data_IF_111086839707
#
_entry.id   IF_111086839707
#
_cell.length_a   1.000
_cell.length_b   1.000
_cell.length_c   1.000
_cell.angle_alpha   90.00
_cell.angle_beta   90.00
_cell.angle_gamma   90.00
#
_symmetry.space_group_name_H-M   'P 1'
#
loop_
_entity.id
_entity.type
_entity.pdbx_description
1 polymer ?
#
# COMPACT_ATOMS: atom_id res chain seq x y z
N UNK A 1 47.44 -56.92 -33.78
CA UNK A 1 47.18 -56.35 -32.75
C UNK A 1 46.13 -54.97 -33.47
N UNK A 2 45.19 -55.31 -32.95
CA UNK A 2 43.81 -54.17 -33.35
C UNK A 2 43.42 -53.02 -32.10
N UNK A 3 43.30 -51.99 -32.07
CA UNK A 3 43.10 -51.04 -31.07
C UNK A 3 41.92 -51.02 -30.99
N UNK A 4 41.55 -51.20 -29.29
CA UNK A 4 39.91 -51.33 -28.80
C UNK A 4 39.23 -49.43 -28.74
N UNK A 5 38.42 -49.13 -29.51
CA UNK A 5 38.30 -48.32 -28.83
C UNK A 5 37.20 -47.72 -27.60
N UNK A 6 37.93 -46.67 -27.44
CA UNK A 6 37.37 -46.14 -25.67
C UNK A 6 36.00 -45.70 -26.03
N UNK A 7 35.39 -46.13 -24.84
CA UNK A 7 33.55 -45.69 -25.33
C UNK A 7 33.64 -44.36 -24.07
N UNK A 8 33.47 -43.01 -24.66
CA UNK A 8 33.20 -41.87 -24.30
C UNK A 8 31.41 -41.94 -23.83
N UNK A 9 31.07 -42.37 -22.67
CA UNK A 9 29.55 -42.34 -22.51
C UNK A 9 29.28 -41.75 -21.20
N UNK A 10 30.52 -40.89 -20.50
CA UNK A 10 29.72 -40.44 -19.60
C UNK A 10 30.29 -38.92 -18.96
N UNK A 11 29.83 -37.86 -20.15
CA UNK A 11 30.08 -36.52 -20.04
C UNK A 11 28.61 -35.94 -20.70
N UNK A 12 27.66 -36.52 -21.06
CA UNK A 12 26.45 -36.12 -21.29
C UNK A 12 24.99 -35.81 -20.60
N UNK A 13 25.33 -36.28 -19.19
CA UNK A 13 23.89 -36.51 -18.36
C UNK A 13 24.45 -35.00 -17.40
N UNK A 14 26.23 -34.84 -17.32
CA UNK A 14 26.32 -33.69 -16.03
C UNK A 14 25.90 -32.37 -16.67
N UNK A 15 25.84 -32.23 -18.00
CA UNK A 15 26.02 -30.55 -18.93
C UNK A 15 24.21 -30.64 -18.57
N UNK A 16 22.93 -31.59 -18.54
CA UNK A 16 21.87 -31.02 -18.37
C UNK A 16 21.54 -30.96 -17.30
N UNK A 17 21.95 -31.30 -16.41
CA UNK A 17 21.51 -30.80 -14.41
C UNK A 17 22.30 -29.43 -14.25
N UNK A 18 23.07 -28.53 -14.95
CA UNK A 18 23.53 -27.37 -14.59
C UNK A 18 22.43 -26.73 -15.20
N UNK A 19 21.90 -26.88 -16.85
CA UNK A 19 21.17 -25.81 -17.56
C UNK A 19 19.69 -25.76 -16.73
N UNK A 20 19.06 -27.03 -15.77
CA UNK A 20 18.02 -27.11 -15.07
C UNK A 20 18.01 -26.50 -13.95
N UNK A 21 19.34 -26.08 -13.06
CA UNK A 21 19.46 -25.51 -11.55
C UNK A 21 19.17 -23.70 -12.36
N UNK A 22 19.92 -23.40 -13.29
CA UNK A 22 19.67 -21.81 -13.09
C UNK A 22 18.26 -21.43 -13.84
N UNK A 23 17.46 -21.88 -14.13
CA UNK A 23 16.38 -21.92 -14.54
C UNK A 23 14.96 -21.12 -13.25
N UNK A 24 15.63 -21.72 -12.12
CA UNK A 24 14.59 -21.52 -10.92
C UNK A 24 15.52 -20.06 -10.17
N UNK A 25 16.45 -19.47 -11.11
CA UNK A 25 16.39 -18.16 -10.39
C UNK A 25 16.56 -17.00 -10.36
N UNK A 26 15.55 -16.52 -11.44
CA UNK A 26 14.63 -16.00 -12.30
C UNK A 26 13.78 -15.35 -12.46
N UNK A 27 12.49 -16.07 -10.97
CA UNK A 27 11.30 -16.13 -10.50
C UNK A 27 11.08 -15.03 -9.74
N UNK A 28 11.92 -14.08 -8.91
CA UNK A 28 12.42 -13.34 -8.34
C UNK A 28 12.32 -11.59 -8.84
N UNK A 29 11.70 -11.25 -9.28
CA UNK A 29 11.34 -10.09 -9.55
C UNK A 29 9.75 -10.15 -9.31
N UNK A 30 9.16 -9.90 -8.17
CA UNK A 30 8.26 -9.41 -7.80
C UNK A 30 7.99 -7.77 -7.24
N UNK A 31 7.29 -7.51 -9.04
CA UNK A 31 7.53 -5.71 -9.27
C UNK A 31 6.92 -5.28 -7.67
N UNK A 32 8.08 -4.62 -7.10
CA UNK A 32 7.64 -3.59 -5.73
C UNK A 32 5.90 -3.26 -5.91
N UNK A 33 5.10 -3.76 -5.23
CA UNK A 33 3.78 -3.26 -5.19
C UNK A 33 4.25 -1.25 -5.62
N UNK A 34 3.15 -0.91 -5.80
CA UNK A 34 2.88 0.66 -6.51
C UNK A 34 2.72 1.40 -5.19
N UNK A 35 3.28 2.21 -4.23
CA UNK A 35 2.98 2.93 -3.13
C UNK A 35 1.59 2.90 -2.47
N UNK A 36 1.05 2.07 -1.54
CA UNK A 36 -0.29 2.15 -1.41
C UNK A 36 0.09 2.63 0.43
N UNK A 37 -1.35 2.57 0.83
CA UNK A 37 -1.45 3.05 2.44
C UNK A 37 -0.17 2.58 3.17
N UNK A 38 0.38 3.11 4.20
CA UNK A 38 1.49 2.95 4.83
C UNK A 38 0.40 3.08 6.30
N UNK A 39 1.53 2.50 7.04
CA UNK A 39 1.06 2.77 8.85
C UNK A 39 0.00 1.94 8.50
N UNK A 40 -0.43 0.96 8.72
CA UNK A 40 -1.86 0.50 8.86
C UNK A 40 -2.00 0.12 10.27
N UNK A 41 -3.28 0.50 11.14
CA UNK A 41 -3.81 0.02 12.11
C UNK A 41 -5.37 -0.21 11.86
N UNK A 42 -5.68 -0.54 12.91
CA UNK A 42 -7.27 -0.79 13.14
C UNK A 42 -7.91 -0.97 14.90
N UNK A 43 -9.16 -0.53 15.11
CA UNK A 43 -9.40 -0.53 16.78
C UNK A 43 -10.98 -1.27 15.92
N UNK A 44 -11.12 -1.89 16.65
CA UNK A 44 -13.16 -2.62 17.16
C UNK A 44 -13.40 -2.53 18.72
N UNK A 45 -14.80 -2.67 18.40
CA UNK A 45 -15.87 -2.92 20.18
C UNK A 45 -15.31 -4.58 20.03
N UNK A 46 -15.04 -4.71 21.18
CA UNK A 46 -14.92 -6.16 21.73
C UNK A 46 -16.15 -6.98 21.85
N UNK A 47 -17.03 -5.72 22.56
CA UNK A 47 -18.50 -6.83 22.47
C UNK A 47 -19.73 -6.92 21.53
N UNK A 48 -19.21 -6.56 19.86
CA UNK A 48 -19.43 -6.67 19.06
C UNK A 48 -19.47 -8.04 18.68
N UNK A 49 -20.60 -8.80 18.14
CA UNK A 49 -20.48 -10.16 17.47
C UNK A 49 -20.28 -10.07 15.81
N UNK A 50 -19.24 -10.16 15.87
CA UNK A 50 -18.88 -10.13 14.00
C UNK A 50 -18.92 -11.58 13.08
N UNK A 51 -18.81 -12.54 14.02
CA UNK A 51 -19.60 -13.43 13.80
C UNK A 51 -20.96 -14.10 13.24
N UNK A 52 -21.89 -12.93 13.95
CA UNK A 52 -22.90 -12.33 13.06
C UNK A 52 -23.45 -12.12 11.88
N UNK A 53 -22.57 -11.22 11.16
CA UNK A 53 -22.85 -10.33 10.23
C UNK A 53 -22.57 -11.06 8.75
N UNK A 54 -23.34 -11.00 8.27
CA UNK A 54 -23.76 -11.67 7.04
C UNK A 54 -23.48 -10.82 5.41
N UNK A 55 -24.15 -9.41 5.72
CA UNK A 55 -24.68 -8.53 4.96
C UNK A 55 -24.04 -7.10 5.05
N UNK A 56 -24.27 -6.12 4.58
CA UNK A 56 -23.83 -4.80 4.59
C UNK A 56 -23.94 -3.86 3.37
N UNK A 57 -23.91 -2.61 4.01
CA UNK A 57 -24.36 -1.41 2.85
C UNK A 57 -23.64 -0.45 3.39
N UNK A 58 -23.24 -0.15 1.94
CA UNK A 58 -22.48 1.15 1.57
C UNK A 58 -22.97 2.48 1.79
N UNK A 59 -22.67 3.35 2.85
CA UNK A 59 -22.85 4.33 3.54
C UNK A 59 -21.87 5.96 2.86
N UNK A 60 -22.63 6.86 2.44
CA UNK A 60 -21.65 7.83 1.72
C UNK A 60 -22.00 8.70 3.25
N UNK A 61 -20.96 9.57 3.97
CA UNK A 61 -20.88 10.42 5.03
C UNK A 61 -21.17 11.51 4.36
N UNK A 62 -21.63 12.60 4.51
CA UNK A 62 -22.43 13.88 4.24
C UNK A 62 -21.16 14.88 4.60
N UNK A 63 -20.20 14.15 5.39
CA UNK A 63 -18.83 15.42 5.81
C UNK A 63 -18.26 15.16 5.14
N UNK A 64 -17.67 17.04 5.17
CA UNK A 64 -16.48 17.42 3.78
C UNK A 64 -15.88 16.23 4.16
N UNK A 65 -14.71 16.07 2.95
CA UNK A 65 -13.40 15.35 3.11
C UNK A 65 -12.49 15.57 2.20
N UNK A 66 -11.46 15.76 2.72
CA UNK A 66 -9.83 16.07 2.06
C UNK A 66 -9.66 15.54 0.38
N UNK A 67 -10.54 14.42 0.47
CA UNK A 67 -10.14 13.02 -1.21
C UNK A 67 -11.37 13.95 -1.82
N UNK A 68 -11.33 13.54 -2.97
CA UNK A 68 -12.40 13.99 -4.13
C UNK A 68 -12.92 12.95 -4.08
N UNK A 69 -14.20 13.47 -4.62
CA UNK A 69 -15.96 12.82 -4.99
C UNK A 69 -15.39 11.24 -5.79
N UNK A 70 -14.55 11.33 -6.70
CA UNK A 70 -14.42 10.60 -7.29
C UNK A 70 -13.54 9.39 -6.84
N UNK A 71 -12.54 10.03 -6.05
CA UNK A 71 -11.53 8.82 -5.48
C UNK A 71 -12.40 8.16 -4.33
N UNK A 72 -13.09 8.76 -3.24
CA UNK A 72 -13.61 8.25 -2.43
C UNK A 72 -14.98 7.31 -2.88
N UNK A 73 -15.59 7.73 -4.26
CA UNK A 73 -16.45 6.87 -5.14
C UNK A 73 -15.97 5.49 -5.54
N UNK A 74 -14.47 5.35 -6.04
CA UNK A 74 -13.77 4.78 -6.23
C UNK A 74 -13.54 4.00 -4.64
N UNK A 75 -12.83 3.80 -3.95
CA UNK A 75 -12.23 3.48 -2.76
C UNK A 75 -14.08 2.82 -2.13
N UNK A 76 -15.00 3.63 -2.07
CA UNK A 76 -16.16 2.49 -1.93
C UNK A 76 -16.65 2.26 -2.41
N UNK A 77 -16.76 1.81 -3.78
CA UNK A 77 -17.22 0.47 -4.93
C UNK A 77 -15.40 -0.54 -4.58
N UNK A 78 -14.23 -0.72 -4.65
CA UNK A 78 -13.65 -1.23 -4.52
C UNK A 78 -13.68 -1.92 -2.83
N UNK A 79 -14.09 -1.03 -1.29
CA UNK A 79 -14.33 -1.86 -0.19
C UNK A 79 -15.44 -2.68 -0.94
N UNK A 80 -16.35 -1.84 -1.32
CA UNK A 80 -17.54 -3.05 -1.41
C UNK A 80 -17.01 -4.60 -2.15
N UNK A 81 -16.72 -4.45 -3.28
CA UNK A 81 -15.72 -5.55 -3.76
C UNK A 81 -15.09 -6.52 -2.91
N UNK A 82 -14.15 -5.92 -2.30
CA UNK A 82 -13.06 -6.53 -1.47
C UNK A 82 -14.52 -7.14 -0.14
N UNK A 83 -15.04 -6.73 0.40
CA UNK A 83 -16.28 -7.21 1.45
C UNK A 83 -16.84 -8.57 0.76
N UNK A 84 -17.21 -8.13 -0.58
CA UNK A 84 -17.75 -9.25 -1.42
C UNK A 84 -17.33 -10.69 -1.60
N UNK A 85 -16.47 -10.40 -1.77
CA UNK A 85 -14.62 -11.54 -2.02
C UNK A 85 -14.64 -12.55 -0.31
N UNK A 86 -15.05 -11.68 0.11
CA UNK A 86 -14.66 -12.06 1.63
C UNK A 86 -15.70 -12.67 2.15
N UNK A 87 -16.86 -12.89 1.46
CA UNK A 87 -17.61 -13.64 1.72
C UNK A 87 -19.58 -12.79 2.13
N UNK A 88 -19.36 -11.63 2.36
CA UNK A 88 -20.27 -11.22 2.74
C UNK A 88 -21.35 -10.37 1.39
N UNK A 89 -22.83 -10.15 2.00
CA UNK A 89 -23.58 -9.83 1.14
C UNK A 89 -23.57 -8.22 0.88
N UNK A 90 -23.85 -7.38 -0.38
CA UNK A 90 -23.94 -5.97 -0.14
C UNK A 90 -25.81 -6.26 -0.19
N UNK A 91 -26.04 -5.28 0.33
CA UNK A 91 -27.73 -4.78 0.09
C UNK A 91 -28.11 -3.40 0.09
N UNK A 92 -29.18 -3.26 -1.01
CA UNK A 92 -29.16 -2.13 -1.51
C UNK A 92 -29.65 -0.81 -0.22
N UNK A 93 -30.25 -1.44 0.67
CA UNK A 93 -30.96 -0.60 1.91
C UNK A 93 -29.78 -0.61 3.19
N UNK A 94 -29.63 0.49 3.86
CA UNK A 94 -28.87 0.53 4.86
C UNK A 94 -29.71 -0.22 6.26
N UNK A 95 -31.45 0.06 5.67
CA UNK A 95 -32.46 -1.00 7.13
C UNK A 95 -31.63 -2.48 7.07
N UNK A 96 -31.34 -2.73 5.81
CA UNK A 96 -31.59 -4.33 5.58
C UNK A 96 -30.35 -4.73 6.32
N UNK A 97 -28.87 -4.23 6.26
CA UNK A 97 -27.70 -4.28 6.33
C UNK A 97 -27.62 -4.91 8.11
N UNK A 98 -26.52 -5.97 8.05
CA UNK A 98 -25.99 -5.80 9.52
C UNK A 98 -24.90 -4.55 10.20
N UNK A 99 -24.24 -4.50 9.12
CA UNK A 99 -22.93 -3.42 9.07
C UNK A 99 -23.25 -2.28 8.11
N UNK A 100 -22.84 -1.10 8.14
CA UNK A 100 -22.87 0.08 7.59
C UNK A 100 -21.32 0.42 7.37
N UNK A 101 -20.93 0.49 5.99
CA UNK A 101 -19.42 0.59 5.69
C UNK A 101 -19.40 2.03 5.00
N UNK A 102 -18.56 3.04 5.69
CA UNK A 102 -18.15 3.93 5.20
C UNK A 102 -16.39 4.61 4.99
N UNK A 103 -16.20 5.74 3.97
CA UNK A 103 -15.26 5.94 3.93
C UNK A 103 -14.82 7.59 4.24
N UNK A 104 -13.89 7.55 4.80
CA UNK A 104 -13.35 9.20 5.14
C UNK A 104 -11.86 9.58 4.65
N UNK A 105 -11.48 10.86 5.02
CA UNK A 105 -10.22 11.05 4.30
C UNK A 105 -9.75 11.85 5.68
N UNK A 106 -8.93 12.10 6.15
CA UNK A 106 -8.16 13.40 6.73
C UNK A 106 -7.32 13.83 6.30
N UNK A 107 -6.65 14.96 6.54
CA UNK A 107 -5.25 15.65 6.00
C UNK A 107 -4.78 15.96 6.89
N UNK A 108 -3.28 15.98 7.23
CA UNK A 108 -2.46 17.31 8.10
C UNK A 108 -1.32 18.10 6.81
N UNK A 109 -1.22 19.07 6.80
CA UNK A 109 0.17 19.23 6.52
C UNK A 109 1.30 19.14 6.83
N UNK A 110 2.08 18.42 6.39
CA UNK A 110 3.31 18.59 6.62
C UNK A 110 4.64 19.67 6.11
N UNK A 111 5.34 20.37 6.39
CA UNK A 111 6.29 20.38 6.23
C UNK A 111 7.33 19.87 6.32
N UNK A 112 7.81 19.36 4.98
CA UNK A 112 9.20 18.40 5.07
C UNK A 112 10.44 19.28 4.44
N UNK A 113 11.63 19.74 5.51
CA UNK A 113 12.33 20.50 5.02
C UNK A 113 13.73 19.50 4.70
N UNK A 114 14.59 19.65 3.52
CA UNK A 114 15.32 18.73 2.99
C UNK A 114 16.17 19.57 3.06
N UNK A 115 17.84 19.72 3.38
CA UNK A 115 18.80 20.64 3.52
C UNK A 115 19.85 19.79 2.81
N UNK A 116 20.45 20.71 1.48
CA UNK A 116 21.70 20.10 0.95
C UNK A 116 22.85 20.96 1.33
N UNK A 117 23.77 19.86 1.34
CA UNK A 117 24.94 21.06 1.50
C UNK A 117 25.87 20.65 0.52
N UNK A 118 26.25 21.82 -0.69
CA UNK A 118 26.63 21.11 -1.84
C UNK A 118 28.36 21.91 -1.37
N UNK A 119 28.99 20.81 -1.24
CA UNK A 119 30.46 21.33 -1.14
C UNK A 119 31.43 21.32 -2.59
N UNK A 120 31.61 22.68 -3.19
CA UNK A 120 32.39 22.72 -4.79
C UNK A 120 34.12 22.71 -4.14
N UNK A 121 34.54 21.76 -5.04
CA UNK A 121 35.93 21.43 -4.87
C UNK A 121 36.52 22.67 -5.95
N UNK A 122 37.57 23.77 -5.96
CA UNK A 122 38.09 24.05 -7.36
C UNK A 122 39.44 23.80 -7.36
N UNK A 123 40.27 23.68 -8.29
CA UNK A 123 41.72 23.50 -8.28
C UNK A 123 42.14 24.43 -8.88
N UNK A 124 42.66 25.42 -8.69
CA UNK A 124 43.57 26.80 -9.05
C UNK A 124 45.15 25.62 -9.62
N UNK A 125 45.49 26.45 -10.97
CA UNK A 125 46.61 25.68 -11.59
C UNK A 125 47.83 26.62 -11.35
N UNK A 126 47.93 27.37 -9.84
CA UNK A 126 49.43 28.12 -9.90
C UNK A 126 49.09 28.33 -8.45
N UNK A 127 50.30 26.83 -7.86
CA UNK A 127 50.65 26.85 -6.77
C UNK A 127 49.73 26.06 -5.83
N UNK A 128 50.26 25.19 -5.13
CA UNK A 128 49.19 24.11 -4.68
C UNK A 128 48.78 24.84 -3.81
N UNK A 129 47.68 25.18 -3.35
CA UNK A 129 46.43 25.22 -2.46
C UNK A 129 45.28 24.92 -2.38
N UNK A 130 44.41 24.15 -1.54
CA UNK A 130 43.03 23.82 -1.54
C UNK A 130 42.03 24.87 -1.27
N UNK A 131 41.23 26.12 -2.21
CA UNK A 131 41.09 26.71 -1.44
C UNK A 131 39.40 26.04 -1.45
N UNK A 132 39.17 26.00 -0.04
CA UNK A 132 37.71 26.12 0.68
C UNK A 132 36.63 26.99 0.18
N UNK A 133 36.01 26.42 -0.70
CA UNK A 133 34.64 27.41 -0.57
C UNK A 133 33.11 26.79 0.04
N UNK A 134 32.88 27.38 1.01
CA UNK A 134 31.70 26.55 1.97
C UNK A 134 30.58 26.69 0.86
N UNK A 135 29.59 26.02 0.52
CA UNK A 135 28.61 26.55 -0.17
C UNK A 135 27.79 27.04 0.38
N UNK A 136 26.60 27.71 0.56
CA UNK A 136 25.22 27.84 1.50
C UNK A 136 24.62 26.73 1.18
N UNK A 137 24.14 25.94 2.76
CA UNK A 137 23.42 25.52 2.68
C UNK A 137 21.94 25.39 1.95
N UNK A 138 21.84 24.66 0.95
CA UNK A 138 20.20 25.16 0.09
C UNK A 138 19.23 24.07 1.11
N UNK A 139 18.25 25.00 1.45
CA UNK A 139 17.18 23.94 2.43
C UNK A 139 15.74 24.13 1.66
N UNK A 140 15.72 22.90 0.41
CA UNK A 140 14.29 22.63 -0.24
C UNK A 140 13.19 22.68 1.08
N UNK A 141 11.97 22.95 1.08
CA UNK A 141 10.98 22.88 1.79
C UNK A 141 9.72 22.66 0.79
N UNK A 142 9.44 21.54 1.16
CA UNK A 142 8.43 20.83 0.04
C UNK A 142 7.19 20.28 1.17
N UNK A 143 6.08 21.13 1.15
CA UNK A 143 4.69 20.95 1.68
C UNK A 143 4.41 19.50 0.84
N UNK A 144 4.48 18.71 1.94
CA UNK A 144 3.28 17.73 1.46
C UNK A 144 2.19 17.55 2.22
N UNK A 145 1.20 17.24 2.10
CA UNK A 145 0.07 16.44 2.46
C UNK A 145 -0.24 15.03 2.85
N UNK A 146 0.27 14.96 4.21
CA UNK A 146 -0.50 13.36 4.81
C UNK A 146 -1.91 13.54 5.26
N UNK A 147 -2.33 12.33 3.88
CA UNK A 147 -3.50 12.00 4.44
C UNK A 147 -3.86 10.68 4.85
N UNK A 148 -5.07 10.44 5.97
CA UNK A 148 -5.16 9.43 6.48
C UNK A 148 -6.46 9.01 5.57
N UNK A 149 -6.49 7.38 5.52
CA UNK A 149 -7.63 7.17 4.65
C UNK A 149 -8.15 6.19 5.73
N UNK A 150 -9.65 6.36 6.08
CA UNK A 150 -10.50 5.68 6.51
C UNK A 150 -10.97 4.66 6.23
N UNK A 151 -11.62 3.26 7.16
CA UNK A 151 -12.90 2.71 6.41
C UNK A 151 -13.29 2.23 7.64
N UNK A 152 -14.34 2.56 8.00
CA UNK A 152 -15.96 2.87 9.24
C UNK A 152 -16.31 1.84 8.93
N UNK A 153 -16.86 1.31 9.94
CA UNK A 153 -17.82 0.09 9.99
C UNK A 153 -18.97 0.06 11.49
N UNK A 154 -19.94 0.54 11.32
CA UNK A 154 -20.90 1.13 12.05
C UNK A 154 -21.82 -0.30 12.17
N UNK A 155 -22.34 -0.79 13.33
CA UNK A 155 -23.42 -1.58 13.64
C UNK A 155 -25.06 -1.09 12.87
N UNK A 156 -25.78 -1.65 11.84
CA UNK A 156 -27.00 -0.70 11.50
C UNK A 156 -27.82 -0.76 12.51
N UNK A 157 -27.68 -1.33 13.32
CA UNK A 157 -28.91 -1.37 14.55
C UNK A 157 -29.01 -0.21 15.12
N UNK A 158 -27.58 0.01 15.96
CA UNK A 158 -27.20 0.79 16.82
C UNK A 158 -27.10 1.91 15.94
N UNK A 159 -26.26 2.11 15.24
CA UNK A 159 -25.28 3.00 14.20
C UNK A 159 -24.35 3.19 15.10
N UNK A 160 -23.77 2.62 15.96
CA UNK A 160 -22.53 2.78 16.34
C UNK A 160 -21.32 2.53 15.68
N UNK A 161 -20.18 2.87 15.79
CA UNK A 161 -18.99 2.65 15.18
C UNK A 161 -18.14 1.12 16.14
N UNK A 162 -18.28 0.31 15.06
CA UNK A 162 -18.03 -1.03 15.89
C UNK A 162 -16.29 -2.09 15.48
N UNK A 163 -16.39 -1.54 14.25
CA UNK A 163 -14.21 -1.32 13.48
C UNK A 163 -14.03 -0.13 12.98
N UNK A 164 -12.73 -0.15 12.74
CA UNK A 164 -12.30 1.16 12.29
C UNK A 164 -10.73 0.88 11.76
N UNK A 165 -10.66 0.55 10.66
CA UNK A 165 -9.13 0.37 9.74
C UNK A 165 -9.01 1.78 9.16
N UNK A 166 -7.30 2.23 9.17
CA UNK A 166 -6.93 3.28 8.98
C UNK A 166 -5.54 3.35 8.11
N UNK A 167 -4.89 4.06 7.64
CA UNK A 167 -3.49 3.95 6.57
C UNK A 167 -3.12 5.33 6.02
N UNK A 168 -1.99 5.75 6.22
CA UNK A 168 -1.38 6.58 6.14
C UNK A 168 -1.22 6.81 4.87
N UNK A 169 -1.07 7.90 3.96
CA UNK A 169 -0.66 7.97 2.34
C UNK A 169 -0.49 9.35 2.21
N UNK A 170 1.09 9.29 2.41
CA UNK A 170 1.02 10.87 1.55
C UNK A 170 0.40 10.97 -0.01
N UNK A 171 -0.33 11.92 -0.14
CA UNK A 171 -0.65 12.58 -1.10
C UNK A 171 -0.09 13.74 -1.08
N UNK A 172 0.71 13.81 -2.47
CA UNK A 172 1.19 14.66 -2.97
C UNK A 172 -0.11 15.20 -3.92
N UNK A 173 -0.04 16.89 -3.98
CA UNK A 173 -1.20 17.74 -4.74
C UNK A 173 -1.35 17.10 -5.55
N UNK A 174 -0.85 16.67 -6.92
CA UNK A 174 -0.90 16.61 -8.03
C UNK A 174 -0.75 14.79 -8.68
N UNK A 175 -0.33 13.90 -7.25
CA UNK A 175 -0.55 12.57 -7.64
C UNK A 175 -2.24 11.57 -7.82
N UNK A 176 -2.84 11.14 -9.01
CA UNK A 176 -3.21 10.53 -9.57
C UNK A 176 -2.66 8.83 -8.78
N UNK A 177 -3.99 8.80 -8.04
CA UNK A 177 -4.36 7.38 -7.57
C UNK A 177 -4.73 6.43 -8.89
N UNK A 178 -3.90 5.43 -8.49
CA UNK A 178 -4.01 3.95 -9.74
C UNK A 178 -5.25 3.37 -9.09
N UNK A 179 -6.15 2.26 -10.03
CA UNK A 179 -7.06 1.32 -9.50
C UNK A 179 -6.49 -0.13 -8.76
N UNK A 180 -4.76 -0.08 -8.97
CA UNK A 180 -4.40 -0.94 -8.26
C UNK A 180 -3.50 -0.39 -7.33
N UNK A 181 -3.49 0.81 -6.98
CA UNK A 181 -2.98 1.43 -5.26
C UNK A 181 -4.61 1.23 -4.83
N UNK A 182 -5.48 1.49 -5.38
CA UNK A 182 -6.94 1.74 -4.58
C UNK A 182 -6.93 0.45 -3.76
N UNK A 183 -6.91 -0.73 -4.94
CA UNK A 183 -7.17 -2.00 -4.49
C UNK A 183 -6.45 -2.95 -3.75
N UNK A 184 -5.04 -2.45 -3.71
CA UNK A 184 -4.00 -2.62 -2.62
C UNK A 184 -4.15 -2.03 -1.19
N UNK A 185 -4.45 -0.56 -1.50
CA UNK A 185 -4.73 0.37 0.23
C UNK A 185 -6.11 -0.41 0.55
N UNK A 186 -7.29 -0.61 0.15
CA UNK A 186 -8.27 -1.22 0.29
C UNK A 186 -8.23 -2.84 0.62
N UNK A 187 -7.41 -3.58 0.35
CA UNK A 187 -7.32 -5.12 1.22
C UNK A 187 -6.03 -4.64 2.01
N UNK A 188 -5.10 -4.36 1.99
CA UNK A 188 -4.55 -4.08 3.64
C UNK A 188 -5.41 -3.51 4.79
N UNK A 189 -6.05 -2.22 4.33
CA UNK A 189 -7.12 -1.32 5.48
C UNK A 189 -7.78 -2.94 6.09
N UNK A 190 -8.18 -3.67 5.22
CA UNK A 190 -9.24 -4.84 5.57
C UNK A 190 -8.49 -5.81 6.28
N UNK A 191 -7.37 -6.62 6.14
CA UNK A 191 -6.59 -7.40 6.38
C UNK A 191 -6.87 -8.07 8.11
N UNK A 192 -6.98 -7.11 9.08
CA UNK A 192 -7.88 -7.49 10.15
C UNK A 192 -9.44 -7.40 10.27
N UNK A 193 -9.61 -7.21 9.15
CA UNK A 193 -11.71 -7.42 9.16
C UNK A 193 -12.06 -8.74 9.04
N UNK A 194 -12.61 -9.19 9.45
CA UNK A 194 -13.29 -9.21 10.91
C UNK A 194 -12.04 -9.55 11.67
N UNK A 195 -12.11 -8.76 13.06
CA UNK A 195 -10.85 -8.97 13.81
C UNK A 195 -11.54 -10.33 14.67
N UNK A 196 -10.57 -11.38 14.87
CA UNK A 196 -10.59 -12.48 15.85
C UNK A 196 -11.43 -12.46 16.64
N UNK A 197 -12.32 -13.58 16.92
CA UNK A 197 -13.22 -13.80 17.78
C UNK A 197 -12.27 -14.04 18.98
N UNK A 198 -13.06 -13.54 20.40
CA UNK A 198 -11.94 -14.65 21.59
C UNK A 198 -12.53 -15.71 21.71
#
# INVERSE_FOLDING_TARGET
MKPTPFKLTRFSSLITGLLAGLALLLSGCESMPPPSVANVGYEFDSNFNFESVGTFAIVRPESPSPISPILRKNILNETANRLTRMGYTEVAKPADADILVSVHGTSKQVVDSVTYSNVYYTRTYRRSSWIYFGGYPSTYITTSEEGTLLIDIADAKSKELVWRGWGIRKFTLDTKVSTEQIQESVKRLLLNFPPPSR
#
